data_IF_161067347946
#
_entry.id   IF_161067347946
#
_cell.length_a   1.000
_cell.length_b   1.000
_cell.length_c   1.000
_cell.angle_alpha   90.00
_cell.angle_beta   90.00
_cell.angle_gamma   90.00
#
_symmetry.space_group_name_H-M   'P 1'
#
loop_
_entity.id
_entity.type
_entity.pdbx_description
1 polymer ?
#
# COMPACT_ATOMS: atom_id res chain seq x y z
N UNK A 1 -15.45 2.21 3.10
CA UNK A 1 -14.35 1.69 2.52
C UNK A 1 -13.80 1.26 0.76
N UNK A 2 -14.68 1.26 -0.28
CA UNK A 2 -14.59 1.16 -1.43
C UNK A 2 -13.58 2.64 -1.70
N UNK A 3 -13.85 3.54 -0.65
CA UNK A 3 -13.01 5.38 -1.87
C UNK A 3 -11.58 4.57 -1.30
N UNK A 4 -11.35 4.17 -0.04
CA UNK A 4 -9.95 3.67 0.55
C UNK A 4 -9.71 3.00 -0.42
N UNK A 5 -10.30 1.42 -0.69
CA UNK A 5 -9.23 0.33 -1.61
C UNK A 5 -9.03 1.18 -3.03
N UNK A 6 -9.93 2.36 -3.74
CA UNK A 6 -9.42 3.19 -4.79
C UNK A 6 -8.44 3.73 -4.57
N UNK A 7 -7.87 4.77 -3.47
CA UNK A 7 -6.52 5.48 -3.04
C UNK A 7 -5.78 4.53 -2.63
N UNK A 8 -6.01 3.17 -2.15
CA UNK A 8 -4.49 2.18 -2.09
C UNK A 8 -4.23 1.91 -3.44
N UNK A 9 -5.33 1.86 -4.15
CA UNK A 9 -4.62 1.34 -5.71
C UNK A 9 -3.87 2.75 -6.15
N UNK A 10 -4.43 3.73 -6.30
CA UNK A 10 -3.71 4.87 -7.06
C UNK A 10 -2.61 5.17 -6.33
N UNK A 11 -2.37 4.71 -4.88
CA UNK A 11 -0.97 5.52 -4.40
C UNK A 11 -0.01 4.29 -5.04
N UNK A 12 -0.48 2.86 -4.75
CA UNK A 12 -0.01 2.02 -5.25
C UNK A 12 1.14 1.79 -6.33
N UNK A 13 0.41 2.37 -7.54
CA UNK A 13 0.55 2.40 -9.05
C UNK A 13 1.96 3.27 -8.88
N UNK A 14 1.43 5.03 -8.29
CA UNK A 14 2.81 5.72 -8.66
C UNK A 14 3.82 5.55 -7.58
N UNK A 15 3.62 4.60 -6.63
CA UNK A 15 4.45 4.32 -5.34
C UNK A 15 5.47 3.26 -6.08
N UNK A 16 5.12 2.66 -6.80
CA UNK A 16 6.24 1.32 -7.73
C UNK A 16 5.44 0.12 -6.43
N UNK A 17 4.53 -0.01 -6.27
CA UNK A 17 3.56 -1.10 -5.55
C UNK A 17 3.59 -1.95 -6.85
N UNK A 18 2.55 -1.32 -7.56
CA UNK A 18 2.04 -2.07 -8.71
C UNK A 18 2.95 -1.71 -9.98
N UNK A 19 2.53 -1.94 -11.12
CA UNK A 19 3.28 -1.48 -12.58
C UNK A 19 2.67 -0.42 -13.09
N UNK A 20 3.47 0.63 -13.03
CA UNK A 20 3.26 2.32 -12.98
C UNK A 20 1.85 2.32 -13.95
N UNK A 21 1.05 2.53 -13.72
CA UNK A 21 -0.24 2.80 -14.31
C UNK A 21 -1.47 1.78 -14.32
N UNK A 22 -0.66 0.78 -14.00
CA UNK A 22 -1.67 -0.25 -14.19
C UNK A 22 -3.06 -0.36 -13.30
N UNK A 23 -3.56 0.11 -12.38
CA UNK A 23 -4.56 0.55 -12.18
C UNK A 23 -5.35 1.24 -13.04
N UNK A 24 -4.91 2.49 -13.33
CA UNK A 24 -5.98 3.46 -14.19
C UNK A 24 -6.04 2.32 -16.18
N UNK A 25 -5.02 2.16 -16.16
CA UNK A 25 -5.23 0.98 -17.49
C UNK A 25 -6.09 -0.25 -17.49
N UNK A 26 -6.18 -0.64 -16.08
CA UNK A 26 -7.59 -1.90 -16.11
C UNK A 26 -8.58 -1.67 -16.35
N UNK A 27 -8.72 -0.01 -15.79
CA UNK A 27 -9.92 0.82 -15.68
C UNK A 27 -10.40 1.29 -16.63
N UNK A 28 -9.91 1.99 -17.84
CA UNK A 28 -9.80 2.30 -18.82
C UNK A 28 -10.07 1.79 -19.90
N UNK A 29 -10.17 0.27 -19.60
CA UNK A 29 -10.72 -0.79 -20.92
C UNK A 29 -12.33 -0.98 -20.56
N UNK A 30 -12.88 -0.69 -19.66
CA UNK A 30 -13.91 -0.71 -19.45
C UNK A 30 -15.05 0.07 -19.70
N UNK A 31 -16.12 0.23 -20.27
CA UNK A 31 -17.29 1.30 -19.96
C UNK A 31 -17.70 1.84 -18.54
N UNK A 32 -18.54 2.31 -18.28
CA UNK A 32 -18.92 2.41 -16.73
C UNK A 32 -19.84 1.45 -16.17
N UNK A 33 -20.57 0.96 -16.78
CA UNK A 33 -21.50 -0.14 -16.59
C UNK A 33 -20.71 -1.40 -16.10
N UNK A 34 -19.84 -1.36 -16.65
CA UNK A 34 -18.82 -2.68 -16.42
C UNK A 34 -18.01 -2.71 -15.26
N UNK A 35 -17.64 -1.34 -15.35
CA UNK A 35 -16.38 -0.78 -13.92
C UNK A 35 -16.80 -1.26 -12.53
N UNK A 36 -18.00 -1.59 -12.45
CA UNK A 36 -18.62 -2.31 -10.91
C UNK A 36 -17.76 -3.56 -11.13
N UNK A 37 -18.33 -4.16 -12.36
CA UNK A 37 -17.61 -5.46 -12.39
C UNK A 37 -16.05 -5.87 -12.31
N UNK A 38 -15.48 -4.95 -13.06
CA UNK A 38 -13.83 -5.23 -12.86
C UNK A 38 -13.13 -4.57 -11.86
N UNK A 39 -13.69 -3.08 -11.03
CA UNK A 39 -13.28 -3.29 -9.67
C UNK A 39 -14.05 -4.31 -8.55
N UNK A 40 -14.79 -5.33 -8.72
CA UNK A 40 -15.00 -6.64 -7.83
C UNK A 40 -13.72 -7.60 -8.38
N UNK A 41 -13.98 -7.63 -8.95
CA UNK A 41 -12.88 -8.86 -9.67
C UNK A 41 -11.35 -8.26 -9.39
N UNK A 42 -10.72 -7.25 -9.53
CA UNK A 42 -9.73 -6.92 -9.36
C UNK A 42 -9.43 -7.07 -7.49
N UNK A 43 -10.40 -6.34 -7.05
CA UNK A 43 -10.20 -6.70 -5.10
C UNK A 43 -9.98 -8.31 -4.43
N UNK A 44 -10.89 -8.83 -5.57
CA UNK A 44 -10.90 -10.44 -5.28
C UNK A 44 -9.12 -11.17 -5.45
N UNK A 45 -8.51 -10.53 -6.80
CA UNK A 45 -7.40 -10.77 -7.11
C UNK A 45 -6.51 -10.24 -6.14
N UNK A 46 -6.80 -9.22 -5.97
CA UNK A 46 -5.40 -8.53 -4.29
C UNK A 46 -5.70 -9.08 -3.51
N UNK A 47 -7.11 -9.38 -3.00
CA UNK A 47 -7.18 -10.77 -1.54
C UNK A 47 -7.02 -11.74 -2.10
N UNK A 48 -6.45 -12.58 -3.25
CA UNK A 48 -5.65 -14.47 -3.53
C UNK A 48 -4.68 -14.21 -3.65
N UNK A 49 -4.28 -15.06 -2.85
CA UNK A 49 -2.48 -15.26 -3.11
C UNK A 49 -2.18 -15.69 -4.65
N UNK A 50 -1.48 -15.75 -4.84
CA UNK A 50 -0.89 -15.95 -6.41
C UNK A 50 -1.20 -17.73 -6.80
N UNK A 51 -0.40 -18.27 -5.91
CA UNK A 51 -0.11 -19.46 -5.96
C UNK A 51 -1.91 -20.24 -5.99
N UNK A 52 -2.99 -19.55 -5.85
CA UNK A 52 -4.42 -19.90 -5.63
C UNK A 52 -5.29 -19.31 -6.45
N UNK A 53 -4.80 -18.20 -7.27
CA UNK A 53 -5.26 -18.09 -8.63
C UNK A 53 -5.88 -18.96 -9.71
N UNK A 54 -6.49 -18.12 -10.09
CA UNK A 54 -7.62 -18.76 -11.18
C UNK A 54 -6.08 -18.86 -12.61
N UNK A 55 -6.27 -19.85 -12.88
CA UNK A 55 -4.97 -20.36 -13.99
C UNK A 55 -5.31 -19.17 -15.63
N UNK A 56 -6.62 -19.58 -15.55
CA UNK A 56 -7.46 -18.58 -16.88
C UNK A 56 -7.69 -16.92 -16.45
N UNK A 57 -6.89 -16.99 -15.42
CA UNK A 57 -6.76 -15.13 -15.11
C UNK A 57 -5.86 -14.60 -16.20
N UNK A 58 -6.94 -12.99 -16.40
CA UNK A 58 -6.43 -12.41 -17.65
C UNK A 58 -5.27 -11.82 -17.08
N UNK A 59 -4.33 -11.49 -18.18
CA UNK A 59 -2.90 -11.36 -18.03
C UNK A 59 -2.68 -9.66 -17.08
N UNK A 60 -3.81 -9.23 -17.94
CA UNK A 60 -3.92 -7.66 -17.11
C UNK A 60 -4.32 -8.05 -15.41
N UNK A 61 -5.24 -8.71 -15.02
CA UNK A 61 -5.19 -8.92 -14.06
C UNK A 61 -4.18 -9.63 -13.29
N UNK A 62 -3.31 -11.00 -14.16
CA UNK A 62 -2.03 -11.08 -13.52
C UNK A 62 -1.31 -10.97 -13.24
N UNK A 63 -1.12 -9.23 -13.35
CA UNK A 63 -0.34 -8.40 -13.33
C UNK A 63 -0.07 -7.51 -12.05
N UNK A 64 -1.16 -7.70 -11.76
CA UNK A 64 -1.43 -6.94 -10.06
C UNK A 64 -0.87 -7.94 -8.75
N UNK A 65 0.07 -7.35 -7.75
CA UNK A 65 0.17 -8.37 -7.02
C UNK A 65 -0.69 -9.04 -5.79
N UNK A 66 -0.57 -9.93 -4.96
CA UNK A 66 -1.56 -10.58 -3.86
C UNK A 66 -1.21 -9.28 -2.69
N UNK A 67 -1.86 -8.45 -2.24
CA UNK A 67 -1.96 -7.71 -0.72
C UNK A 67 -2.84 -8.09 0.04
N UNK A 68 -1.85 -8.48 1.16
CA UNK A 68 -2.49 -8.73 2.30
C UNK A 68 -2.83 -8.42 3.48
N UNK A 69 -3.26 -8.25 4.81
CA UNK A 69 -3.54 -7.18 5.62
C UNK A 69 -4.95 -6.67 5.66
N UNK A 70 -6.33 -7.13 5.00
CA UNK A 70 -7.23 -7.56 5.32
C UNK A 70 -7.97 -6.39 4.60
N UNK A 71 -7.07 -5.28 4.01
CA UNK A 71 -7.67 -4.62 3.39
C UNK A 71 -8.43 -4.80 2.11
N UNK A 72 -8.46 -5.59 1.68
CA UNK A 72 -9.20 -6.01 0.26
C UNK A 72 -10.28 -7.48 0.61
N UNK A 73 -9.88 -8.14 2.20
CA UNK A 73 -10.68 -9.13 2.78
C UNK A 73 -12.18 -8.71 2.70
N UNK A 74 -13.27 -9.72 2.50
CA UNK A 74 -14.73 -9.47 2.54
C UNK A 74 -15.25 -8.47 1.24
N UNK A 75 -16.66 -8.45 1.57
CA UNK A 75 -17.32 -8.06 0.24
C UNK A 75 -17.28 -6.39 0.72
N UNK A 76 -17.41 -5.72 -0.33
CA UNK A 76 -17.41 -4.09 -0.32
C UNK A 76 -18.88 -4.00 -1.26
N UNK A 77 -19.59 -3.05 -1.22
CA UNK A 77 -20.89 -2.50 -1.71
C UNK A 77 -20.03 -1.56 -2.96
N UNK A 78 -20.10 -1.93 -4.08
CA UNK A 78 -19.94 -0.96 -5.10
C UNK A 78 -21.03 -0.68 -5.84
N UNK A 79 -21.47 0.74 -6.38
CA UNK A 79 -22.30 0.83 -6.77
C UNK A 79 -21.81 1.22 -8.20
N UNK A 80 -23.20 0.89 -9.25
CA UNK A 80 -23.47 1.42 -10.28
C UNK A 80 -22.08 2.85 -11.23
N UNK A 81 -21.82 2.79 -11.65
CA UNK A 81 -20.59 3.57 -12.05
C UNK A 81 -21.88 4.26 -13.46
N UNK A 82 -21.73 5.90 -13.24
CA UNK A 82 -22.30 6.67 -14.17
C UNK A 82 -20.84 7.22 -15.47
N UNK A 83 -20.84 7.45 -16.40
CA UNK A 83 -19.99 7.84 -17.41
C UNK A 83 -19.25 9.08 -16.85
N UNK A 84 -20.08 10.31 -16.29
CA UNK A 84 -19.44 11.00 -15.30
C UNK A 84 -18.15 10.87 -13.85
N UNK A 85 -18.67 9.62 -13.37
CA UNK A 85 -17.90 8.90 -12.26
C UNK A 85 -16.98 8.22 -13.04
N UNK A 86 -16.80 7.90 -13.96
CA UNK A 86 -15.88 7.14 -14.74
C UNK A 86 -14.87 8.04 -15.15
N UNK A 87 -15.56 9.28 -15.85
CA UNK A 87 -14.44 10.17 -16.47
C UNK A 87 -13.51 10.98 -14.93
N UNK A 88 -14.16 11.17 -14.25
CA UNK A 88 -13.83 11.70 -12.81
C UNK A 88 -12.24 11.01 -12.40
N UNK A 89 -13.05 9.36 -12.10
CA UNK A 89 -11.95 8.79 -11.59
C UNK A 89 -11.03 8.57 -12.69
N UNK A 90 -11.12 8.24 -14.28
CA UNK A 90 -9.93 7.66 -14.79
C UNK A 90 -9.20 9.25 -14.95
N UNK A 91 -9.99 10.23 -15.33
CA UNK A 91 -8.92 11.37 -15.96
C UNK A 91 -8.84 12.36 -14.92
N UNK A 92 -9.59 12.64 -14.00
CA UNK A 92 -9.30 14.19 -13.18
C UNK A 92 -8.33 13.67 -11.89
N UNK A 93 -8.38 12.08 -11.22
CA UNK A 93 -8.41 11.60 -10.32
C UNK A 93 -7.19 10.54 -10.49
N UNK A 94 -7.05 9.53 -11.48
CA UNK A 94 -5.97 8.77 -11.42
C UNK A 94 -5.00 9.47 -12.47
N UNK A 95 -5.38 9.79 -13.89
CA UNK A 95 -4.10 10.35 -14.81
C UNK A 95 -3.50 11.60 -14.53
N UNK A 96 -4.46 12.56 -13.88
CA UNK A 96 -3.85 14.02 -13.45
C UNK A 96 -3.46 14.70 -12.01
N UNK A 97 -2.92 13.42 -11.53
CA UNK A 97 -2.41 13.96 -9.90
C UNK A 97 -1.55 12.13 -9.38
N UNK A 98 -0.63 12.70 -9.10
CA UNK A 98 0.70 12.10 -8.66
C UNK A 98 0.57 11.58 -7.06
N UNK A 99 -0.20 10.28 -7.06
CA UNK A 99 -0.36 9.65 -5.48
C UNK A 99 0.81 9.03 -4.93
N UNK A 100 1.79 9.00 -5.27
CA UNK A 100 3.01 9.31 -4.43
C UNK A 100 3.86 10.01 -2.87
N UNK A 101 2.81 11.50 -3.51
CA UNK A 101 3.53 12.43 -2.55
C UNK A 101 2.60 12.54 -1.88
N UNK A 102 1.21 11.38 -1.64
CA UNK A 102 -0.01 12.29 -0.92
C UNK A 102 0.57 11.72 0.39
N UNK A 103 0.52 12.97 1.33
CA UNK A 103 1.07 13.08 2.73
C UNK A 103 -0.49 11.91 3.75
N UNK A 104 -0.15 10.83 4.20
CA UNK A 104 -0.67 10.25 5.49
C UNK A 104 -1.51 11.38 5.68
N UNK A 105 -1.73 12.48 5.98
CA UNK A 105 -2.73 13.80 6.49
C UNK A 105 -4.25 13.71 5.50
N UNK A 106 -3.60 13.33 4.34
CA UNK A 106 -4.83 13.45 3.41
C UNK A 106 -5.50 12.65 3.43
N UNK A 107 -5.31 10.97 3.93
CA UNK A 107 -6.16 9.84 4.32
C UNK A 107 -6.57 10.16 5.55
N UNK A 108 -5.93 10.71 6.27
CA UNK A 108 -6.73 11.56 7.87
C UNK A 108 -7.95 12.17 7.54
N UNK A 109 -7.69 12.93 7.03
CA UNK A 109 -8.54 14.13 6.91
C UNK A 109 -9.85 13.36 5.68
N UNK A 110 -10.13 12.87 4.77
CA UNK A 110 -10.49 11.92 4.15
C UNK A 110 -11.50 10.80 5.03
N UNK A 111 -11.03 9.91 5.65
CA UNK A 111 -11.79 9.25 6.42
C UNK A 111 -12.26 9.62 7.60
N UNK A 112 -11.64 10.94 8.12
CA UNK A 112 -12.42 11.78 9.33
C UNK A 112 -13.80 12.24 8.73
N UNK A 113 -13.59 13.06 7.42
CA UNK A 113 -14.74 13.61 6.70
C UNK A 113 -15.60 12.90 6.14
N UNK A 114 -15.53 11.46 5.74
CA UNK A 114 -17.05 10.63 5.01
C UNK A 114 -17.12 9.96 6.28
N UNK A 115 -17.15 9.56 7.70
CA UNK A 115 -17.64 9.13 8.24
C UNK A 115 -19.31 10.60 9.08
N UNK A 116 -20.39 9.61 9.07
CA UNK A 116 -21.29 10.22 9.80
C UNK A 116 -20.93 11.23 11.01
N UNK A 117 -21.22 12.36 11.46
CA UNK A 117 -21.63 13.07 12.92
C UNK A 117 -21.71 11.73 13.99
N UNK A 118 -22.98 11.13 13.75
CA UNK A 118 -23.39 10.63 15.40
C UNK A 118 -22.34 9.48 15.01
N UNK A 119 -21.38 8.95 14.34
CA UNK A 119 -20.95 7.19 14.34
C UNK A 119 -19.24 7.89 14.66
N UNK A 120 -18.83 9.37 14.78
CA UNK A 120 -17.71 9.96 14.86
C UNK A 120 -17.66 10.25 16.68
N UNK A 121 -18.58 9.83 17.24
CA UNK A 121 -18.67 10.62 18.52
C UNK A 121 -18.70 9.31 19.75
N UNK A 122 -19.21 7.78 19.10
CA UNK A 122 -18.93 6.75 19.34
C UNK A 122 -17.93 5.76 19.32
N UNK A 123 -17.21 5.96 18.05
CA UNK A 123 -15.68 5.34 17.47
C UNK A 123 -14.74 6.15 17.56
N UNK A 124 -14.10 6.34 19.28
CA UNK A 124 -12.58 7.56 19.00
C UNK A 124 -11.72 7.35 18.13
N UNK A 125 -12.06 7.60 16.68
CA UNK A 125 -11.30 7.56 15.44
C UNK A 125 -10.91 8.85 15.03
N UNK A 126 -10.03 8.92 16.00
CA UNK A 126 -9.27 10.53 15.32
C UNK A 126 -8.01 10.33 15.27
N UNK A 127 -7.80 10.89 13.69
CA UNK A 127 -6.49 11.13 13.00
C UNK A 127 -5.61 11.63 14.04
N UNK A 128 -4.41 10.95 14.66
CA UNK A 128 -3.06 10.85 15.25
C UNK A 128 -2.27 11.60 13.81
N UNK A 129 -1.88 12.85 13.80
CA UNK A 129 -1.10 13.83 13.16
C UNK A 129 0.53 12.78 13.05
N UNK A 130 0.87 13.03 11.47
CA UNK A 130 2.43 12.35 11.49
C UNK A 130 3.47 12.69 13.10
N UNK A 131 3.62 14.13 13.20
CA UNK A 131 4.23 14.81 14.05
C UNK A 131 3.98 13.74 15.71
N UNK A 132 2.52 13.81 15.73
CA UNK A 132 2.55 13.14 16.95
C UNK A 132 2.56 11.35 17.16
N UNK A 133 3.07 11.35 15.79
CA UNK A 133 3.11 9.52 15.72
C UNK A 133 4.78 9.66 15.81
N UNK A 134 5.43 10.50 15.36
CA UNK A 134 7.00 10.90 15.29
C UNK A 134 7.27 11.08 17.18
N UNK A 135 6.30 11.79 17.85
CA UNK A 135 6.60 12.17 19.01
C UNK A 135 6.34 10.54 20.12
N UNK A 136 5.94 9.38 19.50
CA UNK A 136 5.43 8.27 20.11
C UNK A 136 6.82 7.74 19.34
N UNK A 137 6.87 7.21 18.13
CA UNK A 137 7.61 5.97 17.33
C UNK A 137 9.32 6.43 17.56
N UNK A 138 9.91 7.58 17.47
CA UNK A 138 11.32 7.93 17.48
C UNK A 138 11.59 7.97 18.78
N UNK A 139 11.29 8.23 20.15
CA UNK A 139 12.19 7.41 21.35
C UNK A 139 11.95 6.50 21.53
N UNK A 140 10.64 5.57 21.20
CA UNK A 140 10.22 3.89 21.69
C UNK A 140 11.25 3.60 20.67
N UNK A 141 11.48 3.23 19.71
CA UNK A 141 12.36 2.35 18.62
C UNK A 141 13.32 2.98 17.58
N UNK A 142 12.73 4.10 16.73
CA UNK A 142 13.42 4.44 15.99
C UNK A 142 14.74 5.43 15.77
N UNK A 143 14.61 6.30 17.14
CA UNK A 143 16.48 6.93 17.61
C UNK A 143 17.33 5.99 18.04
N UNK A 144 17.04 5.11 17.97
CA UNK A 144 18.40 3.66 18.53
C UNK A 144 18.30 2.68 17.30
N UNK A 145 17.33 2.82 16.38
CA UNK A 145 17.41 2.29 15.01
C UNK A 145 18.67 3.14 14.19
N UNK A 146 18.26 4.43 14.27
CA UNK A 146 19.11 5.34 13.60
C UNK A 146 20.52 5.55 14.01
N UNK A 147 20.80 5.52 15.61
CA UNK A 147 21.42 5.26 15.97
C UNK A 147 23.04 4.30 15.69
N UNK A 148 22.03 3.22 15.63
CA UNK A 148 22.48 1.77 15.07
C UNK A 148 23.14 2.21 13.84
N UNK A 149 22.36 2.29 12.82
CA UNK A 149 22.96 2.62 11.49
C UNK A 149 24.23 3.52 11.50
N UNK A 150 23.86 4.85 12.12
CA UNK A 150 25.08 5.88 11.88
C UNK A 150 26.12 5.01 12.31
N UNK A 151 26.55 4.80 13.26
CA UNK A 151 27.27 3.59 13.59
C UNK A 151 28.06 2.93 12.65
N UNK A 152 27.68 2.40 11.51
CA UNK A 152 27.91 1.52 10.48
C UNK A 152 28.37 2.42 9.32
N UNK A 153 27.79 3.53 9.01
CA UNK A 153 27.96 4.76 7.97
C UNK A 153 29.15 5.15 8.17
N UNK A 154 29.71 5.54 9.56
CA UNK A 154 30.69 6.60 10.24
C UNK A 154 31.99 5.92 11.11
N UNK A 155 31.51 4.30 11.25
CA UNK A 155 32.96 3.44 10.97
C UNK A 155 34.30 3.37 10.50
N UNK A 156 35.16 4.43 10.83
CA UNK A 156 36.32 4.42 10.37
C UNK A 156 37.06 2.90 10.88
N UNK A 157 38.24 2.67 9.53
CA UNK A 157 39.09 1.46 9.92
C UNK A 157 38.38 0.23 9.74
N UNK A 158 36.93 -0.12 9.06
CA UNK A 158 36.56 -0.72 8.30
C UNK A 158 37.16 -1.26 6.73
N UNK A 159 36.94 -2.42 6.63
CA UNK A 159 37.35 -2.71 4.64
C UNK A 159 35.07 -2.91 4.50
N UNK A 160 35.54 -2.55 2.81
CA UNK A 160 34.48 -2.32 2.37
C UNK A 160 33.42 -3.67 2.70
N UNK A 161 34.39 -4.97 2.47
CA UNK A 161 33.54 -6.55 3.01
C UNK A 161 33.07 -6.31 4.12
N UNK A 162 33.78 -5.71 5.36
CA UNK A 162 33.03 -5.94 6.84
C UNK A 162 32.09 -4.91 6.98
N UNK A 163 31.78 -3.64 5.79
CA UNK A 163 30.58 -2.69 6.26
C UNK A 163 29.43 -2.87 5.15
N UNK A 164 29.80 -4.05 4.03
CA UNK A 164 28.20 -4.57 3.27
C UNK A 164 27.82 -5.88 4.46
N UNK A 165 28.45 -6.09 4.89
CA UNK A 165 28.06 -7.82 5.71
C UNK A 165 27.40 -7.26 6.88
N UNK A 166 28.06 -5.89 7.66
CA UNK A 166 27.03 -4.88 8.73
C UNK A 166 25.82 -4.68 8.60
N UNK A 167 25.58 -3.90 7.41
CA UNK A 167 24.78 -2.85 6.61
C UNK A 167 23.58 -4.44 6.46
N UNK A 168 24.01 -5.71 5.58
CA UNK A 168 23.10 -6.28 5.14
C UNK A 168 22.57 -7.28 6.56
N UNK A 169 23.14 -7.37 7.51
CA UNK A 169 22.77 -8.07 8.45
C UNK A 169 21.95 -7.15 9.81
N UNK A 170 22.06 -5.87 9.70
CA UNK A 170 21.43 -4.88 9.78
C UNK A 170 20.14 -4.88 9.12
N UNK A 171 19.68 -4.65 7.96
CA UNK A 171 18.71 -4.96 6.94
C UNK A 171 17.81 -6.07 7.50
N UNK A 172 18.60 -7.74 7.81
CA UNK A 172 17.93 -8.68 7.92
C UNK A 172 17.23 -8.52 9.62
N UNK A 173 17.76 -7.94 10.39
CA UNK A 173 17.40 -7.43 11.75
C UNK A 173 16.10 -6.99 11.45
N UNK A 174 16.07 -5.12 10.64
CA UNK A 174 14.88 -4.69 10.12
C UNK A 174 13.84 -5.18 9.82
N UNK A 175 13.96 -6.31 9.20
CA UNK A 175 13.02 -7.37 8.77
C UNK A 175 12.47 -7.99 9.38
N UNK A 176 13.05 -8.21 10.48
CA UNK A 176 12.74 -9.39 11.77
C UNK A 176 11.77 -8.37 13.01
N UNK A 177 12.19 -6.95 12.59
CA UNK A 177 11.45 -6.12 14.01
C UNK A 177 9.88 -5.88 13.79
N UNK A 178 9.10 -6.18 14.70
CA UNK A 178 7.23 -6.00 14.35
C UNK A 178 7.19 -5.66 15.85
N UNK A 179 7.00 -4.24 15.61
CA UNK A 179 6.50 -2.90 16.53
C UNK A 179 4.92 -3.08 16.27
N UNK A 180 4.78 -3.42 15.58
CA UNK A 180 3.13 -3.39 15.34
C UNK A 180 2.43 -4.75 14.71
N UNK A 181 2.06 -5.55 15.48
CA UNK A 181 0.62 -6.68 14.58
C UNK A 181 0.40 -6.59 13.03
N UNK A 182 0.43 -5.16 12.73
CA UNK A 182 -0.04 -4.77 11.24
C UNK A 182 0.62 -4.51 10.54
N UNK A 183 2.21 -4.75 10.51
CA UNK A 183 2.77 -4.86 8.96
C UNK A 183 3.94 -5.41 9.18
N UNK A 184 4.39 -6.39 8.30
CA UNK A 184 4.88 -7.64 8.02
C UNK A 184 4.99 -7.65 6.02
N UNK A 185 6.62 -7.30 5.67
CA UNK A 185 7.06 -7.81 4.58
C UNK A 185 6.88 -8.12 3.69
N UNK A 186 6.25 -9.17 3.58
CA UNK A 186 5.86 -10.25 3.13
C UNK A 186 3.90 -10.15 2.47
N UNK A 187 3.97 -8.91 3.21
CA UNK A 187 2.24 -8.24 2.52
C UNK A 187 2.04 -8.69 0.74
N UNK A 188 3.33 -7.82 0.12
CA UNK A 188 2.86 -7.55 -1.36
C UNK A 188 3.70 -8.56 -1.98
N UNK A 189 3.69 -9.81 -2.29
CA UNK A 189 3.86 -10.66 -3.29
C UNK A 189 4.32 -10.09 -4.60
N UNK A 190 5.62 -9.21 -4.81
CA UNK A 190 5.48 -8.73 -6.36
C UNK A 190 6.59 -9.58 -6.89
N UNK A 191 6.87 -10.06 -8.01
CA UNK A 191 7.46 -11.18 -8.95
C UNK A 191 8.64 -11.32 -8.57
N UNK A 192 9.32 -9.41 -8.42
CA UNK A 192 11.03 -9.85 -7.33
C UNK A 192 11.02 -10.12 -6.43
N UNK A 193 10.36 -10.60 -5.90
CA UNK A 193 10.39 -11.46 -4.75
C UNK A 193 10.91 -12.87 -4.40
N UNK A 194 11.20 -13.44 -5.67
CA UNK A 194 11.34 -14.99 -5.85
C UNK A 194 12.93 -14.61 -6.70
N UNK A 195 13.97 -14.81 -5.39
CA UNK A 195 15.16 -14.94 -6.00
C UNK A 195 16.13 -14.84 -4.92
N UNK A 196 16.33 -15.22 -3.78
CA UNK A 196 17.89 -15.25 -3.10
C UNK A 196 17.53 -16.83 -2.33
N UNK A 197 17.79 -17.45 -2.76
CA UNK A 197 17.99 -19.22 -2.63
C UNK A 197 18.41 -19.84 -3.75
N UNK A 198 20.24 -19.52 -4.05
CA UNK A 198 21.00 -20.51 -4.41
C UNK A 198 22.21 -20.15 -3.05
#
# INVERSE_FOLDING_TARGET
>A
MLCVRIVFCLFAEDAGLFEKDAFYRYLSSFDAQQLRSALLELFKVLDTPVPDRDPYLSDRLRAFPYVNGGLFKGNVEIPNFTESIRSLLLNEVAQDTDWSQISPTIFGGVFESTLNPETRRFGSMHYTSPENIHEVIDPLFLDDLRSELDTFLTADGLTERQQDNRLRMFHEKLGSLTFFEGFNPTWIQNRSTVALGA
#
